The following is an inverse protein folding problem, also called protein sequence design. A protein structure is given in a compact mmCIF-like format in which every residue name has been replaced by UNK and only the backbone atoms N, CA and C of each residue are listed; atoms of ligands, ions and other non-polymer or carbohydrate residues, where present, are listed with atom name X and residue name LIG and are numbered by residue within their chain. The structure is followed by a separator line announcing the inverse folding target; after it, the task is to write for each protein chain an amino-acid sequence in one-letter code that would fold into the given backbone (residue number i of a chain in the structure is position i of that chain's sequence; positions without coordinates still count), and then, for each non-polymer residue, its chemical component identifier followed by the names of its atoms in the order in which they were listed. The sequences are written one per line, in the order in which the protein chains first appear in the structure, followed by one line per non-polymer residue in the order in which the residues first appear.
data_IF_923623708729
#
_entry.id   IF_923623708729
#
_cell.length_a   1.000
_cell.length_b   1.000
_cell.length_c   1.000
_cell.angle_alpha   90.00
_cell.angle_beta   90.00
_cell.angle_gamma   90.00
#
_symmetry.space_group_name_H-M   'P 1'
#
loop_
_entity.id
_entity.type
_entity.pdbx_description
1 polymer ?
#
# COMPACT_ATOMS: atom_id res chain seq x y z
N UNK A 1 -6.60 -13.05 0.96
CA UNK A 1 -4.94 -13.78 0.97
C UNK A 1 -4.63 -12.47 2.06
N UNK A 2 -4.61 -11.21 1.38
CA UNK A 2 -3.39 -10.33 2.20
C UNK A 2 -3.57 -10.27 3.60
N UNK A 3 -5.17 -9.81 3.85
CA UNK A 3 -5.38 -9.92 5.16
C UNK A 3 -5.05 -10.76 6.27
N UNK A 4 -5.45 -11.81 6.06
CA UNK A 4 -4.99 -12.93 6.97
C UNK A 4 -3.66 -13.40 7.12
N UNK A 5 -2.78 -13.28 6.08
CA UNK A 5 -1.40 -13.15 6.05
C UNK A 5 -0.95 -12.40 7.05
N UNK A 6 -1.04 -11.08 6.82
CA UNK A 6 -0.72 -9.97 7.88
C UNK A 6 -1.05 -10.47 9.57
N UNK A 7 -2.37 -10.96 9.75
CA UNK A 7 -3.12 -11.11 11.26
C UNK A 7 -2.01 -12.27 11.35
N UNK A 8 -1.72 -13.33 10.90
CA UNK A 8 -1.45 -14.72 11.11
C UNK A 8 0.43 -14.36 11.44
N UNK A 9 1.02 -12.99 10.77
CA UNK A 9 2.13 -12.85 10.85
C UNK A 9 2.49 -11.51 11.45
N UNK A 10 1.44 -10.98 12.42
CA UNK A 10 0.86 -10.08 13.20
C UNK A 10 1.66 -8.35 12.47
N UNK A 11 1.59 -8.40 11.29
CA UNK A 11 1.71 -7.22 10.12
C UNK A 11 0.74 -6.00 10.42
N UNK A 12 1.37 -5.16 11.38
CA UNK A 12 0.25 -3.89 11.20
C UNK A 12 -0.31 -3.54 10.26
N UNK A 13 -2.34 -3.73 9.92
CA UNK A 13 -3.01 -3.46 9.28
C UNK A 13 -4.74 -2.91 10.17
N UNK A 14 -5.01 -2.23 8.98
CA UNK A 14 -6.45 -1.96 8.83
C UNK A 14 -7.26 -3.44 9.74
N UNK A 15 -8.23 -3.03 11.28
CA UNK A 15 -9.15 -3.98 11.45
C UNK A 15 -9.98 -4.37 10.09
N UNK A 16 -10.07 -5.62 10.26
CA UNK A 16 -11.19 -5.96 9.05
C UNK A 16 -12.19 -7.12 9.03
N UNK A 17 -12.78 -7.58 8.20
CA UNK A 17 -13.82 -8.08 8.00
C UNK A 17 -14.26 -8.45 6.80
N UNK A 18 -14.12 -9.83 6.77
CA UNK A 18 -14.18 -10.50 5.32
C UNK A 18 -16.03 -10.66 4.71
N UNK A 19 -16.66 -10.03 4.10
CA UNK A 19 -17.87 -10.40 3.64
C UNK A 19 -17.85 -11.20 2.46
N UNK A 20 -19.23 -12.10 2.50
CA UNK A 20 -19.51 -12.52 1.06
C UNK A 20 -21.29 -12.68 1.12
N UNK A 21 -21.56 -13.03 0.45
CA UNK A 21 -23.29 -13.69 0.24
C UNK A 21 -23.57 -14.04 0.91
N UNK A 22 -22.97 -14.92 1.74
CA UNK A 22 -23.50 -15.72 2.74
C UNK A 22 -23.53 -15.18 4.09
N UNK A 23 -22.33 -14.17 4.47
CA UNK A 23 -22.53 -13.45 5.81
C UNK A 23 -22.71 -11.57 5.70
N UNK A 24 -23.27 -11.42 4.87
CA UNK A 24 -23.90 -10.05 4.79
C UNK A 24 -24.14 -9.44 6.14
N UNK A 25 -25.23 -10.12 6.95
CA UNK A 25 -25.52 -9.45 7.90
C UNK A 25 -24.49 -9.12 8.86
N UNK A 26 -23.36 -10.40 8.96
CA UNK A 26 -22.50 -9.94 9.86
C UNK A 26 -21.58 -8.33 9.62
N UNK A 27 -21.44 -8.52 7.79
CA UNK A 27 -20.56 -7.58 7.60
C UNK A 27 -21.51 -6.28 8.03
N UNK A 28 -22.58 -5.73 7.77
CA UNK A 28 -23.56 -4.72 8.07
C UNK A 28 -23.02 -4.72 9.60
N UNK A 29 -23.50 -5.53 10.84
CA UNK A 29 -23.31 -5.72 12.12
C UNK A 29 -21.65 -5.08 12.38
N UNK A 30 -20.67 -5.70 11.46
CA UNK A 30 -19.47 -5.29 11.65
C UNK A 30 -18.72 -3.62 11.55
N UNK A 31 -19.66 -3.15 10.36
CA UNK A 31 -19.87 -1.66 9.60
C UNK A 31 -20.37 -0.76 11.30
N UNK A 32 -21.63 -1.47 11.56
CA UNK A 32 -22.13 -0.95 12.69
C UNK A 32 -21.03 -0.08 13.98
N UNK A 33 -20.31 -1.29 14.32
CA UNK A 33 -19.36 -1.47 15.44
C UNK A 33 -18.19 -0.43 15.19
N UNK A 34 -17.66 -0.13 14.21
CA UNK A 34 -16.74 0.88 13.95
C UNK A 34 -17.45 2.65 13.83
N UNK A 35 -16.49 3.40 14.15
CA UNK A 35 -16.83 4.82 13.33
C UNK A 35 -16.48 4.99 11.97
N UNK A 36 -17.53 5.64 11.23
CA UNK A 36 -17.17 6.08 9.81
C UNK A 36 -15.51 6.85 10.14
N UNK A 37 -15.03 6.68 8.48
CA UNK A 37 -15.46 6.90 7.52
C UNK A 37 -15.27 4.76 7.46
N UNK A 38 -16.01 4.29 6.41
CA UNK A 38 -15.97 2.80 5.69
C UNK A 38 -15.61 3.17 4.93
N UNK A 39 -14.40 1.62 4.80
CA UNK A 39 -13.45 1.59 3.64
C UNK A 39 -14.14 -0.29 2.98
N UNK A 40 -14.65 0.16 1.98
CA UNK A 40 -14.92 -1.59 1.12
C UNK A 40 -13.89 -1.79 0.18
N UNK A 41 -13.61 -2.44 0.34
CA UNK A 41 -12.68 -3.23 -1.09
C UNK A 41 -13.64 -4.18 -1.78
N UNK A 42 -13.18 -4.46 -3.11
CA UNK A 42 -13.80 -5.82 -3.52
C UNK A 42 -12.43 -6.55 -3.73
N UNK A 43 -12.34 -8.31 -2.87
CA UNK A 43 -11.29 -8.73 -2.87
C UNK A 43 -10.68 -9.25 -4.72
N UNK A 44 -11.40 -8.99 -5.29
CA UNK A 44 -10.94 -9.33 -6.54
C UNK A 44 -10.36 -7.99 -7.56
N UNK A 45 -9.67 -8.58 -8.74
CA UNK A 45 -9.16 -7.51 -9.50
C UNK A 45 -10.08 -6.31 -9.93
N UNK A 46 -10.55 -5.41 -9.74
CA UNK A 46 -11.18 -3.96 -10.38
C UNK A 46 -10.32 -3.13 -10.75
N UNK A 47 -9.12 -2.99 -11.45
CA UNK A 47 -8.35 -2.13 -11.63
C UNK A 47 -8.61 -0.74 -11.39
N UNK A 48 -7.97 -0.69 -9.90
CA UNK A 48 -8.04 0.13 -8.60
C UNK A 48 -9.32 1.12 -8.75
N UNK A 49 -10.40 0.53 -8.98
CA UNK A 49 -11.65 1.18 -8.87
C UNK A 49 -12.63 0.68 -7.33
N UNK A 50 -12.10 -1.06 -7.57
CA UNK A 50 -12.93 -1.51 -5.96
C UNK A 50 -12.67 -1.41 -5.04
N UNK A 51 -12.36 -0.28 -4.75
CA UNK A 51 -12.29 0.78 -2.99
C UNK A 51 -13.25 1.53 -2.94
N UNK A 52 -14.12 1.51 -2.26
CA UNK A 52 -14.88 2.88 -1.87
C UNK A 52 -14.86 3.25 -0.96
N UNK A 53 -14.87 4.40 0.00
CA UNK A 53 -15.03 5.33 0.97
C UNK A 53 -15.95 5.89 1.24
N UNK A 54 -16.96 5.64 2.61
CA UNK A 54 -17.70 6.37 2.35
C UNK A 54 -18.07 6.73 3.99
N UNK A 55 -18.52 7.78 4.55
CA UNK A 55 -19.08 8.37 5.47
C UNK A 55 -19.99 8.35 6.03
N UNK A 56 -21.28 7.75 5.52
CA UNK A 56 -22.37 7.31 6.22
C UNK A 56 -22.62 6.11 5.94
N UNK A 57 -23.24 5.74 7.34
CA UNK A 57 -23.15 4.49 7.54
C UNK A 57 -24.51 3.80 6.50
N UNK A 58 -25.78 4.36 6.25
CA UNK A 58 -26.83 3.67 5.77
C UNK A 58 -26.31 3.52 4.13
N UNK A 59 -25.17 4.58 3.59
CA UNK A 59 -24.36 4.33 2.08
C UNK A 59 -23.86 3.18 2.52
N UNK A 60 -23.16 2.90 3.48
CA UNK A 60 -21.87 2.11 3.53
C UNK A 60 -22.74 0.43 3.55
N UNK A 61 -23.73 0.47 4.20
CA UNK A 61 -24.46 -0.77 3.83
C UNK A 61 -25.11 -1.16 2.69
N UNK A 62 -25.58 0.00 1.98
CA UNK A 62 -26.41 -0.29 0.57
C UNK A 62 -24.83 -0.65 -0.42
N UNK A 63 -24.24 0.42 -0.27
CA UNK A 63 -22.91 -0.03 -1.49
C UNK A 63 -22.17 -1.58 -0.92
N UNK A 64 -21.75 -1.72 0.34
CA UNK A 64 -21.81 -3.51 0.68
C UNK A 64 -22.51 -3.74 0.32
N UNK A 65 -23.99 -4.06 0.25
CA UNK A 65 -24.87 -4.72 -0.32
C UNK A 65 -24.99 -4.82 -2.16
N UNK A 66 -24.41 -3.81 -2.85
CA UNK A 66 -24.61 -3.61 -4.34
C UNK A 66 -23.23 -4.18 -4.98
N UNK A 67 -21.93 -4.05 -3.82
CA UNK A 67 -20.69 -4.99 -4.03
C UNK A 67 -21.10 -6.01 -4.33
N UNK A 68 -21.37 -6.75 -3.48
CA UNK A 68 -21.73 -8.28 -3.04
C UNK A 68 -22.95 -8.87 -4.46
N UNK A 69 -23.57 -7.96 -4.68
CA UNK A 69 -24.83 -8.17 -6.05
C UNK A 69 -23.76 -7.77 -7.58
N UNK A 70 -22.90 -7.70 -7.40
CA UNK A 70 -21.69 -7.38 -9.00
C UNK A 70 -21.41 -6.60 -9.09
N UNK A 71 -21.84 -5.47 -8.79
CA UNK A 71 -21.22 -3.96 -8.90
C UNK A 71 -19.74 -4.01 -9.31
N UNK A 72 -18.83 -4.37 -8.86
CA UNK A 72 -17.36 -5.09 -9.89
C UNK A 72 -17.30 -6.32 -10.40
N UNK A 73 -18.77 -7.42 -10.35
CA UNK A 73 -18.90 -8.71 -11.36
C UNK A 73 -18.17 -9.45 -10.13
N UNK A 74 -17.17 -10.49 -10.66
CA UNK A 74 -16.82 -11.74 -9.81
C UNK A 74 -15.85 -11.22 -9.17
N UNK A 75 -15.08 -9.75 -9.22
CA UNK A 75 -13.97 -8.86 -8.46
C UNK A 75 -14.93 -8.55 -7.30
N UNK A 76 -15.80 -8.45 -6.87
CA UNK A 76 -16.91 -8.27 -5.73
C UNK A 76 -17.54 -9.50 -5.16
N UNK A 77 -17.16 -10.33 -5.32
CA UNK A 77 -17.85 -11.54 -4.76
C UNK A 77 -17.80 -11.70 -3.35
N UNK A 78 -16.61 -11.28 -2.89
CA UNK A 78 -16.01 -11.42 -1.60
C UNK A 78 -15.47 -9.77 -1.69
N UNK A 79 -15.82 -8.99 -0.79
CA UNK A 79 -15.46 -7.75 0.13
C UNK A 79 -15.20 -7.46 1.16
N UNK A 80 -13.77 -6.95 1.67
CA UNK A 80 -13.19 -6.75 2.83
C UNK A 80 -13.72 -5.31 3.28
N UNK A 81 -13.88 -5.53 4.43
CA UNK A 81 -14.59 -4.44 5.19
C UNK A 81 -13.56 -3.58 5.86
N UNK A 82 -13.00 -2.48 6.16
CA UNK A 82 -12.03 -2.29 6.49
C UNK A 82 -12.37 -0.41 7.28
N UNK A 83 -11.51 -0.66 8.59
CA UNK A 83 -11.97 0.69 9.36
C UNK A 83 -11.01 2.05 8.67
N UNK A 84 -10.76 2.52 8.58
CA UNK A 84 -10.40 3.93 8.24
C UNK A 84 -9.10 4.45 8.91
N UNK A 85 -7.88 4.22 8.45
CA UNK A 85 -6.89 4.73 8.80
C UNK A 85 -6.44 6.20 8.34
N UNK A 86 -6.62 6.89 8.98
CA UNK A 86 -6.39 8.47 9.36
C UNK A 86 -4.55 8.53 9.30
N UNK A 87 -3.40 9.15 8.27
CA UNK A 87 -2.88 9.63 8.25
C UNK A 87 -1.85 9.80 7.00
N UNK A 88 -0.35 10.15 6.67
CA UNK A 88 -0.23 10.46 5.87
C UNK A 88 0.60 9.02 5.09
N UNK A 89 0.53 9.11 3.60
CA UNK A 89 0.46 7.93 3.10
C UNK A 89 2.13 7.59 2.82
N UNK A 90 2.48 6.66 2.26
CA UNK A 90 4.29 6.33 1.83
C UNK A 90 4.31 4.84 1.22
N UNK A 91 5.43 4.71 0.21
CA UNK A 91 5.73 3.24 -0.50
C UNK A 91 7.05 3.30 0.20
N UNK A 92 7.01 1.65 0.46
CA UNK A 92 8.19 1.13 0.59
C UNK A 92 8.51 -0.26 -0.22
N UNK A 93 9.82 -0.50 -0.41
CA UNK A 93 10.03 -1.52 -1.41
C UNK A 93 11.11 -2.37 -1.38
N UNK A 94 10.17 -3.56 -1.13
CA UNK A 94 11.45 -4.67 -0.84
C UNK A 94 11.54 -5.29 -2.30
N UNK A 95 12.98 -5.70 -2.54
CA UNK A 95 13.25 -6.96 -3.50
C UNK A 95 13.61 -8.17 -2.89
N UNK A 96 12.72 -9.23 -2.46
CA UNK A 96 13.26 -10.53 -2.05
C UNK A 96 13.27 -11.84 -2.92
N UNK A 97 14.00 -12.58 -2.25
CA UNK A 97 13.83 -14.29 -2.81
C UNK A 97 13.27 -14.91 -1.93
N UNK A 98 12.06 -14.45 -0.94
CA UNK A 98 11.54 -15.25 -0.10
C UNK A 98 11.83 -15.51 1.12
N UNK A 99 13.44 -15.07 1.44
CA UNK A 99 13.62 -15.13 2.40
C UNK A 99 14.82 -14.30 2.68
N UNK A 100 15.48 -13.76 2.04
CA UNK A 100 16.42 -12.51 2.06
C UNK A 100 15.76 -11.46 1.71
N UNK A 101 15.86 -10.09 1.84
CA UNK A 101 15.71 -9.19 1.14
C UNK A 101 16.62 -8.17 1.43
N UNK A 102 16.46 -7.07 0.52
CA UNK A 102 17.20 -5.91 0.17
C UNK A 102 15.47 -4.55 0.11
N UNK A 103 15.80 -3.52 1.52
CA UNK A 103 15.24 -2.25 1.47
C UNK A 103 15.60 -1.32 0.32
N UNK A 104 14.33 -0.93 -0.61
CA UNK A 104 15.08 -0.05 -1.46
C UNK A 104 14.75 1.27 -1.35
N UNK A 105 15.00 2.74 -1.61
CA UNK A 105 14.36 3.93 -1.12
C UNK A 105 13.18 3.87 -1.17
N UNK A 106 12.49 4.77 -0.11
CA UNK A 106 10.99 5.10 -0.02
C UNK A 106 10.63 6.39 -0.80
N UNK A 107 9.36 5.90 -1.15
CA UNK A 107 8.76 7.10 -2.05
C UNK A 107 7.07 7.28 -1.34
N UNK A 108 6.86 8.76 -2.26
CA UNK A 108 5.66 9.04 -1.57
C UNK A 108 5.09 9.63 -3.33
N UNK A 109 3.57 8.54 -3.50
CA UNK A 109 2.80 9.18 -4.64
C UNK A 109 2.19 10.07 -4.42
N UNK A 110 1.18 10.80 -5.25
CA UNK A 110 0.63 11.86 -5.35
C UNK A 110 -0.43 11.34 -6.26
N UNK A 111 -2.27 10.97 -5.66
CA UNK A 111 -3.04 10.07 -6.67
C UNK A 111 -4.29 11.17 -7.28
N UNK A 112 -4.22 12.27 -6.25
CA UNK A 112 -5.42 13.25 -6.71
C UNK A 112 -5.00 13.70 -7.79
N UNK A 113 -5.74 14.14 -8.59
CA UNK A 113 -5.54 14.91 -9.75
C UNK A 113 -5.44 16.52 -9.69
N UNK A 114 -5.92 17.41 -8.49
CA UNK A 114 -5.83 18.70 -8.06
C UNK A 114 -5.23 18.82 -7.30
N UNK A 115 -4.91 20.30 -7.15
CA UNK A 115 -3.80 20.89 -6.18
C UNK A 115 -4.71 20.79 -4.55
N UNK A 116 -3.82 20.55 -3.98
CA UNK A 116 -4.31 20.29 -2.23
C UNK A 116 -4.81 18.86 -2.20
N UNK A 117 -4.34 18.00 -3.22
CA UNK A 117 -4.98 16.28 -2.70
C UNK A 117 -6.54 16.36 -2.66
N UNK A 118 -6.62 17.09 -3.93
CA UNK A 118 -8.35 16.89 -3.87
C UNK A 118 -8.55 16.73 -5.57
N UNK A 119 -10.04 16.40 -6.00
CA UNK A 119 -11.07 15.84 -7.41
C UNK A 119 -10.22 14.97 -6.99
N UNK A 120 -10.59 13.95 -8.38
CA UNK A 120 -10.39 12.17 -8.40
C UNK A 120 -9.20 11.96 -8.21
N UNK A 121 -9.32 10.56 -7.50
CA UNK A 121 -8.13 9.62 -8.01
C UNK A 121 -7.41 9.56 -9.21
N UNK A 122 -6.36 9.20 -9.38
CA UNK A 122 -5.97 8.77 -10.96
C UNK A 122 -4.71 7.64 -10.58
N UNK A 123 -4.26 7.45 -11.62
CA UNK A 123 -2.98 6.29 -11.24
C UNK A 123 -1.67 7.00 -10.71
N UNK A 124 -1.56 8.09 -10.73
CA UNK A 124 -0.16 8.66 -10.16
C UNK A 124 -0.23 10.00 -10.83
N UNK A 125 0.06 10.78 -9.99
CA UNK A 125 0.10 12.49 -10.92
C UNK A 125 1.59 12.54 -10.91
N UNK A 126 2.26 11.81 -9.80
CA UNK A 126 3.78 12.22 -9.60
C UNK A 126 3.98 11.62 -8.28
N UNK A 127 5.60 11.80 -8.22
CA UNK A 127 6.19 10.67 -6.80
C UNK A 127 7.40 11.65 -6.70
N UNK A 128 7.61 11.46 -5.18
CA UNK A 128 9.09 12.07 -4.85
C UNK A 128 10.11 10.92 -4.11
N UNK A 129 10.95 11.01 -3.78
CA UNK A 129 11.71 10.24 -3.08
C UNK A 129 13.19 11.28 -2.73
N UNK A 130 14.08 10.92 -1.53
CA UNK A 130 13.19 10.29 -0.23
C UNK A 130 12.24 10.90 0.14
N UNK A 131 11.40 10.35 1.46
CA UNK A 131 10.15 10.76 1.84
C UNK A 131 10.78 11.62 2.71
N UNK A 132 10.15 13.00 3.43
CA UNK A 132 11.40 13.67 4.10
C UNK A 132 10.67 13.67 5.83
N UNK A 133 9.35 12.64 5.68
CA UNK A 133 8.25 12.64 7.16
C UNK A 133 9.26 11.24 7.30
N UNK A 134 10.06 10.30 6.79
CA UNK A 134 10.08 8.98 6.92
C UNK A 134 11.70 9.13 6.91
N UNK A 135 11.91 8.99 8.26
CA UNK A 135 13.34 9.48 9.16
C UNK A 135 13.81 7.69 9.69
N UNK A 136 15.26 7.39 10.12
CA UNK A 136 15.64 6.40 10.44
C UNK A 136 14.93 5.75 11.48
N UNK A 137 14.14 6.33 11.88
CA UNK A 137 13.20 5.76 13.27
C UNK A 137 11.84 5.02 11.95
N UNK A 138 11.42 5.99 11.67
CA UNK A 138 10.03 5.41 10.82
C UNK A 138 11.25 3.86 9.73
N UNK A 139 11.65 4.45 9.51
CA UNK A 139 12.69 3.07 8.33
C UNK A 139 12.54 1.62 9.33
N UNK A 140 13.33 2.30 10.52
CA UNK A 140 13.55 0.63 11.49
C UNK A 140 12.00 0.74 11.89
N UNK A 141 11.01 1.17 12.21
CA UNK A 141 9.85 0.26 12.45
C UNK A 141 9.26 -0.31 11.32
N UNK A 142 9.28 0.29 10.18
CA UNK A 142 8.76 -0.53 8.78
C UNK A 142 9.50 -1.59 8.40
N UNK A 143 11.05 -1.70 9.36
CA UNK A 143 11.88 -2.90 9.07
C UNK A 143 11.11 -3.98 9.83
N UNK A 144 11.38 -3.74 11.10
CA UNK A 144 11.08 -4.49 11.88
C UNK A 144 9.63 -5.14 11.99
N UNK A 145 8.58 -4.33 12.10
CA UNK A 145 7.14 -4.53 12.10
C UNK A 145 6.37 -4.86 10.88
N UNK A 146 7.08 -4.82 9.74
CA UNK A 146 6.52 -4.77 8.80
C UNK A 146 7.02 -6.03 7.55
N UNK A 147 8.31 -5.52 7.25
CA UNK A 147 9.17 -5.97 5.75
C UNK A 147 9.81 -7.70 6.79
N UNK A 148 10.16 -7.65 7.97
CA UNK A 148 10.87 -8.48 8.77
C UNK A 148 9.88 -9.62 8.89
N UNK A 149 8.43 -9.44 9.10
CA UNK A 149 7.30 -10.41 9.47
C UNK A 149 6.48 -10.83 8.07
N UNK A 150 6.96 -9.70 7.05
CA UNK A 150 6.52 -10.36 5.76
C UNK A 150 7.35 -11.32 5.00
N UNK A 151 8.18 -11.08 5.01
CA UNK A 151 9.58 -12.00 4.38
C UNK A 151 9.75 -13.29 4.98
N UNK A 152 9.35 -13.55 6.60
CA UNK A 152 9.64 -14.22 7.40
C UNK A 152 8.21 -15.32 7.30
N UNK A 153 7.09 -14.33 7.06
CA UNK A 153 5.81 -15.12 7.00
C UNK A 153 6.11 -16.09 5.64
N UNK A 154 6.38 -15.40 4.47
CA UNK A 154 6.17 -15.91 2.94
C UNK A 154 7.45 -17.12 2.99
N UNK A 155 8.43 -17.08 4.00
CA UNK A 155 9.04 -18.50 4.27
C UNK A 155 8.26 -19.77 5.35
N UNK A 156 7.95 -19.16 6.00
CA UNK A 156 7.04 -20.14 7.05
C UNK A 156 5.59 -20.73 6.25
N UNK A 157 5.12 -19.87 5.62
CA UNK A 157 3.98 -20.53 4.69
C UNK A 157 4.49 -21.43 3.92
N UNK A 158 5.99 -21.26 3.09
CA UNK A 158 6.31 -22.32 1.90
C UNK A 158 6.18 -21.65 0.70
N UNK A 159 6.00 -20.22 0.72
CA UNK A 159 5.28 -19.49 -0.74
C UNK A 159 6.58 -19.08 -1.20
N UNK A 160 6.57 -19.88 -2.32
CA UNK A 160 8.04 -19.44 -3.55
C UNK A 160 7.53 -18.39 -4.43
N UNK A 161 8.24 -17.06 -3.32
CA UNK A 161 8.16 -15.71 -4.18
C UNK A 161 9.77 -15.44 -4.49
N UNK A 162 9.71 -14.79 -5.56
CA UNK A 162 10.84 -13.71 -6.38
C UNK A 162 10.46 -12.80 -6.75
N UNK A 163 11.17 -11.73 -6.19
CA UNK A 163 10.56 -10.41 -7.16
C UNK A 163 10.82 -9.07 -6.09
N UNK A 164 10.13 -8.05 -6.23
CA UNK A 164 10.10 -6.52 -5.53
C UNK A 164 8.54 -7.05 -5.13
N UNK A 165 8.27 -6.26 -3.21
CA UNK A 165 7.16 -6.31 -3.21
C UNK A 165 7.04 -4.73 -2.33
N UNK A 166 5.82 -4.16 -3.25
CA UNK A 166 5.50 -2.76 -2.52
C UNK A 166 4.36 -2.83 -1.95
N UNK A 167 5.17 -2.33 -0.65
CA UNK A 167 4.12 -2.06 0.95
C UNK A 167 3.42 -0.46 0.65
N UNK A 168 2.52 -0.36 0.22
CA UNK A 168 1.33 0.60 0.40
C UNK A 168 1.51 0.75 2.13
N UNK A 169 1.81 2.11 2.31
CA UNK A 169 1.70 2.39 3.84
C UNK A 169 1.16 3.69 4.25
N UNK A 170 0.67 3.59 5.49
CA UNK A 170 0.25 5.12 6.05
C UNK A 170 0.98 4.96 7.93
N UNK A 171 1.23 6.37 7.98
CA UNK A 171 1.63 6.56 9.25
C UNK A 171 0.45 7.08 9.99
N UNK A 172 0.09 6.36 10.90
CA UNK A 172 -0.57 6.92 11.65
C UNK A 172 -0.66 7.23 13.04
N UNK A 173 -1.39 8.31 13.66
CA UNK A 173 -1.14 8.50 14.64
C UNK A 173 0.13 9.94 14.75
N UNK A 174 0.65 10.39 15.87
CA UNK A 174 2.27 11.06 15.85
C UNK A 174 1.85 12.73 16.35
N UNK A 175 2.54 13.52 16.65
CA UNK A 175 2.17 15.12 16.71
C UNK A 175 2.09 15.59 15.10
N UNK A 176 1.18 16.19 15.08
CA UNK A 176 1.17 17.24 13.76
C UNK A 176 2.28 18.01 13.73
N UNK A 177 3.38 17.79 12.77
CA UNK A 177 4.40 19.58 13.24
C UNK A 177 3.69 20.12 11.80
N UNK A 178 3.81 21.67 12.37
CA UNK A 178 3.70 23.08 11.38
C UNK A 178 3.94 22.42 9.18
N UNK A 179 2.68 21.80 9.15
CA UNK A 179 3.03 22.18 7.90
C UNK A 179 3.10 20.50 6.45
N UNK A 180 2.74 19.45 7.84
CA UNK A 180 2.62 17.96 6.86
C UNK A 180 3.71 16.99 7.99
N UNK A 181 3.88 16.77 8.32
CA UNK A 181 4.84 15.75 9.16
C UNK A 181 3.93 15.08 10.15
N UNK A 182 3.64 14.26 10.25
CA UNK A 182 3.16 13.01 11.89
C UNK A 182 5.11 13.13 12.22
N UNK A 183 5.06 13.48 13.38
CA UNK A 183 6.51 12.99 14.06
C UNK A 183 5.90 12.12 15.12
N UNK A 184 6.53 10.89 14.79
CA UNK A 184 6.45 9.78 16.27
C UNK A 184 5.23 8.61 15.58
N UNK A 185 5.01 8.79 14.61
CA UNK A 185 3.43 8.04 13.96
C UNK A 185 3.58 6.81 13.89
N UNK A 186 2.86 5.28 13.81
CA UNK A 186 3.29 4.45 13.78
C UNK A 186 2.90 3.67 12.09
N UNK A 187 3.94 3.30 11.27
CA UNK A 187 3.30 2.68 10.33
C UNK A 187 2.53 0.99 10.05
N UNK A 188 1.39 1.26 9.13
CA UNK A 188 0.74 0.02 9.12
C UNK A 188 0.52 0.40 7.57
N UNK A 189 -0.02 -1.19 7.29
CA UNK A 189 0.01 -1.70 5.75
C UNK A 189 -1.94 -1.58 5.30
N UNK A 190 -1.71 -0.54 4.22
CA UNK A 190 -2.71 -0.54 3.42
C UNK A 190 -3.11 -1.49 2.58
N UNK A 191 -1.65 -1.71 1.45
CA UNK A 191 -2.39 -2.88 0.75
C UNK A 191 -0.79 -3.43 0.16
N UNK A 192 -0.61 -4.95 -0.59
CA UNK A 192 0.40 -5.31 -0.97
C UNK A 192 0.88 -5.01 -1.95
N UNK A 193 1.54 -5.06 -3.22
CA UNK A 193 1.44 -5.47 -4.57
C UNK A 193 2.65 -5.94 -4.77
N UNK A 194 2.71 -7.06 -5.75
CA UNK A 194 3.95 -8.14 -6.30
C UNK A 194 4.55 -7.56 -7.23
N UNK A 195 4.85 -5.94 -7.10
CA UNK A 195 5.67 -5.22 -8.16
C UNK A 195 6.02 -4.56 -7.81
N UNK A 196 6.89 -3.13 -8.42
CA UNK A 196 7.35 -1.92 -7.82
C UNK A 196 6.07 -0.46 -8.12
N UNK A 197 6.35 -0.04 -7.78
CA UNK A 197 5.08 1.56 -7.85
C UNK A 197 5.26 1.84 -9.37
N UNK A 198 4.09 2.72 -9.53
CA UNK A 198 3.97 3.63 -10.92
C UNK A 198 3.18 4.45 -10.30
N UNK A 199 3.96 6.08 -9.91
CA UNK A 199 5.03 5.93 -10.64
C UNK A 199 6.04 6.15 -9.66
N UNK A 200 6.07 5.88 -9.13
CA UNK A 200 7.26 5.57 -7.92
C UNK A 200 8.49 5.07 -8.46
N UNK A 201 7.99 3.94 -9.14
CA UNK A 201 9.49 3.56 -9.78
C UNK A 201 10.47 4.49 -10.56
N UNK A 202 10.16 5.43 -11.38
CA UNK A 202 10.54 6.79 -11.47
C UNK A 202 11.42 7.95 -10.92
N UNK A 203 11.09 7.66 -9.39
CA UNK A 203 12.19 8.22 -8.45
C UNK A 203 12.89 7.34 -7.26
N UNK A 204 12.71 5.76 -7.46
CA UNK A 204 13.46 5.20 -6.92
C UNK A 204 14.40 4.65 -7.35
N UNK A 205 14.55 3.79 -8.78
CA UNK A 205 15.49 3.65 -9.69
C UNK A 205 16.80 4.82 -9.84
N UNK A 206 16.73 6.11 -9.88
CA UNK A 206 17.30 6.68 -10.53
C UNK A 206 18.23 7.13 -9.11
N UNK A 207 17.74 6.95 -7.69
CA UNK A 207 18.46 7.11 -6.70
C UNK A 207 19.09 5.90 -6.09
N UNK A 208 18.93 4.58 -7.03
CA UNK A 208 20.37 3.52 -6.74
C UNK A 208 20.76 3.73 -8.14
N UNK A 209 22.71 3.98 -6.88
CA UNK A 209 23.83 3.95 -7.87
C UNK A 209 24.41 3.12 -7.83
N UNK A 210 24.53 1.61 -6.93
CA UNK A 210 24.77 0.57 -7.44
C UNK A 210 24.50 -0.15 -8.75
N UNK A 211 24.89 -1.21 -9.05
CA UNK A 211 24.32 -2.18 -10.57
C UNK A 211 22.99 -2.95 -10.20
N UNK A 212 22.04 -2.11 -10.95
CA UNK A 212 20.95 -2.94 -11.03
C UNK A 212 20.68 -4.27 -10.96
N UNK A 213 21.40 -4.56 -12.00
CA UNK A 213 21.46 -5.98 -13.02
C UNK A 213 21.85 -6.58 -11.92
N UNK A 214 22.78 -6.75 -11.71
CA UNK A 214 23.67 -7.40 -10.40
C UNK A 214 22.92 -7.72 -9.08
N UNK A 215 21.83 -6.67 -9.28
CA UNK A 215 20.70 -6.48 -7.59
C UNK A 215 19.88 -7.53 -7.87
N UNK A 216 19.23 -7.80 -9.49
CA UNK A 216 18.34 -8.76 -9.69
C UNK A 216 18.94 -9.88 -10.00
N UNK A 217 19.99 -10.02 -9.91
CA UNK A 217 21.22 -11.29 -10.22
C UNK A 217 21.12 -11.94 -9.11
N UNK A 218 21.53 -11.23 -8.45
CA UNK A 218 21.88 -11.57 -7.10
C UNK A 218 20.37 -12.27 -6.05
N UNK A 219 19.33 -11.57 -6.44
CA UNK A 219 17.58 -12.24 -5.78
C UNK A 219 17.52 -13.31 -6.73
N UNK A 220 18.07 -13.20 -8.14
CA UNK A 220 17.43 -15.09 -8.98
C UNK A 220 18.88 -15.78 -8.18
N UNK A 221 19.91 -15.59 -7.96
CA UNK A 221 20.67 -16.74 -7.27
C UNK A 221 21.02 -17.08 -6.11
N UNK A 222 19.84 -16.24 -5.34
CA UNK A 222 20.05 -16.66 -3.68
C UNK A 222 20.84 -15.96 -2.78
N UNK A 223 21.58 -14.45 -3.91
CA UNK A 223 22.80 -14.43 -3.21
C UNK A 223 22.74 -12.67 -2.56
N UNK A 224 21.05 -12.16 -2.29
CA UNK A 224 20.88 -10.82 -1.64
C UNK A 224 21.67 -10.37 -0.58
N UNK A 225 22.45 -11.17 0.32
CA UNK A 225 23.07 -10.93 1.54
C UNK A 225 24.50 -11.03 1.17
N UNK A 226 24.57 -10.81 -0.09
CA UNK A 226 25.95 -10.51 -1.14
C UNK A 226 25.83 -9.48 -1.46
N UNK A 227 25.12 -8.76 -1.85
CA UNK A 227 24.68 -7.67 -2.97
C UNK A 227 24.57 -6.55 -1.71
N UNK A 228 25.47 -5.14 -2.41
CA UNK A 228 25.36 -4.56 -1.45
C UNK A 228 24.68 -2.63 -2.02
N UNK A 229 23.80 -2.82 -1.60
CA UNK A 229 22.50 -1.34 -2.27
C UNK A 229 23.73 0.00 -1.83
N UNK A 230 23.49 0.72 -3.16
CA UNK A 230 24.06 2.20 -2.43
C UNK A 230 23.51 2.85 -3.00
N UNK A 231 22.53 3.90 -2.58
CA UNK A 231 21.73 5.35 -2.60
C UNK A 231 22.34 6.76 -2.93
N UNK A 232 21.89 7.14 -4.01
CA UNK A 232 22.09 8.76 -4.26
C UNK A 232 21.49 9.13 -2.82
N UNK A 233 22.18 10.01 -2.47
CA UNK A 233 21.16 10.92 -1.04
C UNK A 233 20.60 12.30 -2.02
N UNK A 234 20.05 12.52 -3.39
CA UNK A 234 19.92 13.56 -3.70
C UNK A 234 18.20 12.95 -3.95
N UNK A 235 17.33 14.16 -4.15
CA UNK A 235 16.37 14.05 -4.22
C UNK A 235 16.13 13.77 -5.99
N UNK A 236 15.02 13.00 -6.19
CA UNK A 236 14.51 12.45 -7.35
C UNK A 236 12.97 12.60 -7.54
N UNK A 237 12.17 13.83 -8.61
CA UNK A 237 10.86 13.79 -8.41
C UNK A 237 10.67 13.38 -9.76
N UNK A 238 9.33 12.68 -9.59
CA UNK A 238 8.58 12.65 -11.70
C UNK A 238 6.90 13.34 -10.85
N UNK A 239 6.95 13.97 -12.42
CA UNK A 239 5.64 14.84 -12.55
C UNK A 239 5.18 14.32 -13.95
N UNK A 240 3.75 13.62 -13.56
CA UNK A 240 2.95 12.67 -14.77
C UNK A 240 2.19 14.34 -15.54
N UNK A 241 2.38 14.06 -17.00
CA UNK A 241 1.53 15.06 -17.73
C UNK A 241 0.41 13.81 -18.59
N UNK A 242 -0.47 14.81 -18.34
CA UNK A 242 -1.92 13.90 -18.86
C UNK A 242 -2.86 14.70 -19.72
N UNK A 243 -3.61 14.04 -20.58
CA UNK A 243 -4.68 14.75 -21.51
C UNK A 243 -5.50 15.71 -20.51
N UNK A 244 -5.72 16.45 -21.11
CA UNK A 244 -7.06 17.33 -20.43
C UNK A 244 -8.45 16.49 -20.54
N UNK A 245 -8.68 16.33 -19.30
CA UNK A 245 -10.41 15.58 -18.51
C UNK A 245 -10.23 14.48 -18.12
N UNK A 246 -8.29 13.82 -18.08
CA UNK A 246 -8.06 12.82 -17.14
C UNK A 246 -8.49 13.31 -15.50
N UNK A 247 -8.72 12.13 -15.15
CA UNK A 247 -8.94 10.87 -15.27
C UNK A 247 -10.35 10.47 -15.48
N UNK A 248 -11.50 10.75 -16.22
CA UNK A 248 -12.50 11.10 -16.77
C UNK A 248 -12.52 10.65 -18.19
N UNK A 249 -13.50 10.89 -19.29
CA UNK A 249 -13.71 10.51 -20.02
C UNK A 249 -13.12 11.62 -21.33
N UNK A 250 -11.75 11.02 -22.22
CA UNK A 250 -10.54 12.35 -22.86
C UNK A 250 -10.34 11.10 -23.79
#
# INVERSE_FOLDING_TARGET
FSKKFMQRHQVPTAGYFECDATNLQQGIDFLRSMPGPYVLKADGLAAGKGVLIIDDIQEAEEALTEMLNGMFGEASATVVIEEFLSGIEFSVFALTNGKQYILLPEAKDYKRIGEGDQGLNTGGMGAVSPVPFVDDHMKQLVEERIVKPTVAGLAAEEIDYQGFIFFGLISCGGEPMVGLINVNGAPFVIEYNCRMGDPETEVVFPRISSDVLEMMKACADHQLDQYQLQVNPQTAVTVMMVSGGYPGDY
#
